data_IF_181637562663
#
_entry.id   IF_181637562663
#
_cell.length_a   1.000
_cell.length_b   1.000
_cell.length_c   1.000
_cell.angle_alpha   90.00
_cell.angle_beta   90.00
_cell.angle_gamma   90.00
#
_symmetry.space_group_name_H-M   'P 1'
#
loop_
_entity.id
_entity.type
_entity.pdbx_description
1 polymer ?
#
# COMPACT_ATOMS: atom_id res chain seq x y z
N UNK A 1 7.09 21.57 5.67
CA UNK A 1 6.57 20.23 5.91
C UNK A 1 6.53 19.70 4.77
N UNK A 2 7.00 18.25 4.62
CA UNK A 2 7.60 17.81 3.17
C UNK A 2 6.08 17.12 3.03
N UNK A 3 5.20 16.72 1.98
CA UNK A 3 4.41 16.32 1.38
C UNK A 3 4.36 14.59 1.88
N UNK A 4 3.20 13.87 2.31
CA UNK A 4 3.87 12.66 2.87
C UNK A 4 3.84 11.60 1.26
N UNK A 5 4.64 10.45 1.29
CA UNK A 5 4.96 9.68 0.11
C UNK A 5 3.81 9.24 -0.39
N UNK A 6 3.25 9.27 -1.41
CA UNK A 6 2.28 8.68 -2.07
C UNK A 6 2.46 6.94 -2.60
N UNK A 7 1.11 6.64 -2.96
CA UNK A 7 1.12 5.28 -4.22
C UNK A 7 -0.07 5.87 -4.85
N UNK A 8 0.14 4.58 -6.41
CA UNK A 8 -1.16 4.12 -6.85
C UNK A 8 -1.93 3.27 -6.89
N UNK A 9 -3.01 3.33 -6.65
CA UNK A 9 -3.94 2.34 -6.23
C UNK A 9 -3.56 1.38 -7.99
N UNK A 10 -4.10 0.11 -7.33
CA UNK A 10 -3.67 -1.09 -8.54
C UNK A 10 -5.01 -1.18 -9.28
N UNK A 11 -6.24 -0.66 -8.67
CA UNK A 11 -7.74 -0.90 -9.35
C UNK A 11 -7.87 0.30 -10.26
N UNK A 12 -8.00 1.74 -9.73
CA UNK A 12 -8.41 2.86 -10.06
C UNK A 12 -7.09 3.79 -10.21
N UNK A 13 -5.64 3.75 -9.67
CA UNK A 13 -4.71 4.22 -10.54
C UNK A 13 -4.44 5.48 -10.28
N UNK A 14 -5.83 5.71 -8.53
CA UNK A 14 -5.52 7.58 -8.14
C UNK A 14 -4.69 7.00 -6.52
N UNK A 15 -3.76 8.47 -6.90
CA UNK A 15 -2.57 8.61 -5.61
C UNK A 15 -3.26 8.60 -4.47
N UNK A 16 -2.87 7.53 -3.80
CA UNK A 16 -3.33 7.08 -1.97
C UNK A 16 -2.24 7.07 -1.10
N UNK A 17 -2.41 7.67 0.30
CA UNK A 17 -1.27 7.32 1.19
C UNK A 17 -0.65 6.15 0.97
N UNK A 18 0.95 5.91 0.86
CA UNK A 18 1.60 4.74 0.79
C UNK A 18 1.77 3.77 1.76
N UNK A 19 1.32 4.13 2.56
CA UNK A 19 0.74 2.65 3.91
C UNK A 19 -0.53 2.56 3.69
N UNK A 20 -1.76 2.93 2.42
CA UNK A 20 -2.77 2.58 3.07
C UNK A 20 -3.28 1.33 3.12
N UNK A 21 -3.44 0.83 3.77
CA UNK A 21 -4.37 -0.98 3.60
C UNK A 21 -5.29 -1.00 2.29
N UNK A 22 -6.59 -0.11 2.66
CA UNK A 22 -6.77 -0.30 1.06
C UNK A 22 -7.22 1.29 0.41
N UNK A 23 -7.68 0.62 -0.65
CA UNK A 23 -8.20 2.72 -1.27
C UNK A 23 -9.64 2.97 -0.96
N UNK A 24 -9.22 4.36 -0.24
CA UNK A 24 -10.86 5.36 0.06
C UNK A 24 -11.96 5.18 -0.86
N UNK A 25 -11.15 5.27 -2.46
CA UNK A 25 -12.30 5.49 -3.55
C UNK A 25 -12.78 4.12 -3.77
N UNK A 26 -11.97 3.04 -4.37
CA UNK A 26 -12.75 2.13 -5.07
C UNK A 26 -12.69 0.72 -3.59
N UNK A 27 -12.13 1.07 -2.39
CA UNK A 27 -11.99 0.05 -1.39
C UNK A 27 -11.24 -0.93 -1.77
N UNK A 28 -10.08 -1.05 -2.80
CA UNK A 28 -9.55 -2.38 -3.20
C UNK A 28 -8.28 -2.78 -2.36
N UNK A 29 -8.02 -3.87 -1.67
CA UNK A 29 -6.62 -4.03 -0.73
C UNK A 29 -5.59 -3.79 -1.69
N UNK A 30 -5.05 -3.07 -0.79
CA UNK A 30 -3.37 -2.38 -1.54
C UNK A 30 -2.52 -3.55 -1.23
N UNK A 31 -1.93 -4.68 -2.01
CA UNK A 31 -1.19 -5.66 -1.41
C UNK A 31 0.19 -4.49 -1.05
N UNK A 32 0.75 -4.85 0.05
CA UNK A 32 1.67 -3.88 0.78
C UNK A 32 3.02 -4.93 0.05
N UNK A 33 3.73 -4.09 -0.56
CA UNK A 33 5.43 -5.10 -0.92
C UNK A 33 5.89 -5.09 0.34
N UNK A 34 6.13 -5.20 1.09
CA UNK A 34 6.76 -5.50 1.91
C UNK A 34 6.41 -6.77 2.59
N UNK A 35 7.10 -7.93 1.40
CA UNK A 35 7.10 -9.56 2.10
C UNK A 35 7.61 -9.47 3.27
N UNK A 36 6.57 -10.03 4.42
CA UNK A 36 6.62 -10.55 6.05
C UNK A 36 7.94 -11.97 5.78
N UNK A 37 9.22 -10.80 5.89
CA UNK A 37 10.36 -11.85 5.60
C UNK A 37 9.68 -13.44 5.97
N UNK A 38 10.33 -14.48 5.81
CA UNK A 38 10.03 -15.49 6.04
C UNK A 38 10.54 -15.56 7.48
N UNK A 39 10.23 -16.30 8.42
CA UNK A 39 10.60 -16.28 9.59
C UNK A 39 11.34 -17.59 9.36
N UNK A 40 12.99 -17.69 9.20
CA UNK A 40 13.98 -18.90 9.49
C UNK A 40 13.01 -19.96 10.50
N UNK A 41 12.65 -20.73 9.75
CA UNK A 41 12.58 -22.13 11.22
C UNK A 41 14.02 -22.83 11.12
N UNK A 42 14.35 -22.41 12.26
CA UNK A 42 15.52 -23.49 12.92
C UNK A 42 16.24 -24.64 11.70
#
# INVERSE_FOLDING_TARGET
>A
QQPPPMKSCLSCHQQIHRNAPICPLCKAKSRSRNPKKPKKKD
#
